data_IF_243380353315
#
_entry.id   IF_243380353315
#
_cell.length_a   1.000
_cell.length_b   1.000
_cell.length_c   1.000
_cell.angle_alpha   90.00
_cell.angle_beta   90.00
_cell.angle_gamma   90.00
#
_symmetry.space_group_name_H-M   'P 1'
#
loop_
_entity.id
_entity.type
_entity.pdbx_description
1 polymer ?
#
# COMPACT_ATOMS: atom_id res chain seq x y z
N UNK A 1 -26.52 -5.56 1.51
CA UNK A 1 -27.16 -7.47 0.91
C UNK A 1 -26.45 -7.71 -0.20
N UNK A 2 -25.81 -6.26 -0.89
CA UNK A 2 -25.17 -6.33 -2.72
C UNK A 2 -23.54 -6.87 -2.46
N UNK A 3 -23.07 -6.41 -1.05
CA UNK A 3 -21.43 -7.23 -1.44
C UNK A 3 -20.99 -8.16 -0.93
N UNK A 4 -22.06 -8.98 -0.41
CA UNK A 4 -21.28 -10.53 -0.28
C UNK A 4 -21.55 -11.49 -1.69
N UNK A 5 -22.71 -11.07 -2.63
CA UNK A 5 -22.95 -11.84 -3.80
C UNK A 5 -21.96 -11.52 -4.98
N UNK A 6 -21.82 -9.91 -4.91
CA UNK A 6 -20.15 -9.46 -5.48
C UNK A 6 -19.11 -10.06 -5.61
N UNK A 7 -18.87 -10.29 -4.28
CA UNK A 7 -17.74 -10.93 -3.55
C UNK A 7 -17.64 -12.46 -4.23
N UNK A 8 -18.81 -13.14 -3.97
CA UNK A 8 -18.60 -14.34 -4.15
C UNK A 8 -18.90 -14.80 -5.90
N UNK A 9 -19.09 -13.69 -6.99
CA UNK A 9 -19.16 -13.97 -8.17
C UNK A 9 -17.76 -13.24 -8.40
N UNK A 10 -16.95 -12.48 -7.90
CA UNK A 10 -15.42 -12.22 -7.78
C UNK A 10 -14.58 -13.62 -7.52
N UNK A 11 -14.98 -14.21 -6.42
CA UNK A 11 -14.27 -15.76 -6.26
C UNK A 11 -14.75 -16.97 -6.92
N UNK A 12 -15.61 -16.67 -8.12
CA UNK A 12 -16.41 -18.02 -9.22
C UNK A 12 -15.26 -17.41 -10.47
N UNK A 13 -15.03 -16.02 -10.79
CA UNK A 13 -14.15 -15.37 -11.78
C UNK A 13 -12.60 -15.94 -11.23
N UNK A 14 -12.06 -15.36 -10.03
CA UNK A 14 -10.80 -15.45 -9.70
C UNK A 14 -10.57 -17.34 -9.89
N UNK A 15 -11.36 -18.15 -9.46
CA UNK A 15 -11.17 -19.59 -9.85
C UNK A 15 -11.09 -20.23 -10.83
N UNK A 16 -11.73 -19.51 -12.30
CA UNK A 16 -11.54 -19.25 -13.78
C UNK A 16 -10.45 -19.16 -13.88
N UNK A 17 -9.64 -18.50 -12.68
CA UNK A 17 -8.12 -18.12 -13.64
C UNK A 17 -8.59 -16.52 -14.07
N UNK A 18 -9.60 -15.46 -13.76
CA UNK A 18 -9.70 -13.93 -14.36
C UNK A 18 -8.88 -13.69 -12.93
N UNK A 19 -8.49 -12.58 -13.50
CA UNK A 19 -7.39 -11.03 -12.26
C UNK A 19 -8.23 -10.74 -11.87
N UNK A 20 -8.66 -10.65 -10.58
CA UNK A 20 -9.38 -10.20 -9.29
C UNK A 20 -8.78 -8.82 -9.21
N UNK A 21 -9.08 -7.86 -8.89
CA UNK A 21 -8.15 -6.66 -8.44
C UNK A 21 -9.01 -5.77 -7.59
N UNK A 22 -8.60 -5.57 -6.24
CA UNK A 22 -9.27 -4.09 -5.48
C UNK A 22 -9.10 -2.86 -5.98
N UNK A 23 -10.45 -1.80 -5.61
CA UNK A 23 -10.13 -0.43 -6.19
C UNK A 23 -10.15 0.27 -5.63
N UNK A 24 -10.32 0.03 -4.40
CA UNK A 24 -10.36 1.05 -2.86
C UNK A 24 -11.02 2.38 -2.54
N UNK A 25 -11.78 2.83 -3.78
CA UNK A 25 -12.39 3.84 -4.82
C UNK A 25 -12.61 5.29 -4.22
N UNK A 26 -10.95 5.56 -3.02
CA UNK A 26 -10.69 6.76 -2.36
C UNK A 26 -11.95 7.05 -1.75
N UNK A 27 -12.74 6.72 -0.76
CA UNK A 27 -13.68 6.91 0.05
C UNK A 27 -13.16 7.14 1.41
N UNK A 28 -12.13 6.42 1.93
CA UNK A 28 -11.68 6.62 3.01
C UNK A 28 -10.28 6.13 2.90
N UNK A 29 -9.06 6.97 2.57
CA UNK A 29 -7.95 6.80 2.63
C UNK A 29 -6.93 5.70 3.34
N UNK A 30 -6.73 5.03 2.56
CA UNK A 30 -5.53 3.73 3.78
C UNK A 30 -7.03 2.75 3.26
N UNK A 31 -7.92 2.94 4.77
CA UNK A 31 -9.16 1.99 5.29
C UNK A 31 -9.94 1.41 3.86
N UNK A 32 -10.44 1.95 2.69
CA UNK A 32 -10.80 1.13 1.83
C UNK A 32 -10.17 0.24 1.83
N UNK A 33 -9.20 -0.11 1.37
CA UNK A 33 -8.30 -0.96 0.20
C UNK A 33 -8.42 -2.04 1.55
N UNK A 34 -8.52 -2.40 2.33
CA UNK A 34 -8.38 -3.19 3.52
C UNK A 34 -9.79 -3.70 3.82
N UNK A 35 -11.26 -2.54 3.65
CA UNK A 35 -12.48 -3.17 3.24
C UNK A 35 -12.81 -4.40 2.38
N UNK A 36 -12.37 -3.54 0.98
CA UNK A 36 -12.60 -4.70 -0.11
C UNK A 36 -11.70 -5.32 -0.21
N UNK A 37 -11.03 -5.43 0.68
CA UNK A 37 -9.58 -6.80 0.92
C UNK A 37 -10.57 -8.24 1.80
N UNK A 38 -10.94 -7.83 2.71
CA UNK A 38 -12.32 -8.14 3.78
C UNK A 38 -13.31 -8.63 3.03
N UNK A 39 -14.19 -7.63 2.30
CA UNK A 39 -15.46 -8.28 1.18
C UNK A 39 -14.83 -9.45 0.14
N UNK A 40 -13.75 -9.40 0.09
CA UNK A 40 -13.06 -11.03 -0.81
C UNK A 40 -13.50 -12.40 -0.31
N UNK A 41 -13.11 -12.15 1.08
CA UNK A 41 -13.22 -13.07 2.00
C UNK A 41 -14.41 -13.25 2.41
N UNK A 42 -15.48 -12.63 2.80
CA UNK A 42 -16.61 -12.91 2.89
C UNK A 42 -17.48 -13.72 1.42
N UNK A 43 -17.41 -13.21 0.44
CA UNK A 43 -17.11 -13.70 -0.58
C UNK A 43 -16.90 -15.50 -1.07
N UNK A 44 -15.76 -15.89 0.11
CA UNK A 44 -15.33 -17.58 0.15
C UNK A 44 -13.97 -17.36 -0.52
N UNK A 45 -13.16 -16.49 -0.84
CA UNK A 45 -11.60 -15.89 -1.00
C UNK A 45 -10.72 -16.84 0.20
N UNK A 46 -9.78 -17.57 0.24
CA UNK A 46 -9.13 -17.69 0.70
C UNK A 46 -8.35 -16.15 1.36
N UNK A 47 -7.91 -16.13 2.80
CA UNK A 47 -7.64 -14.80 3.16
C UNK A 47 -5.93 -14.99 2.43
N UNK A 48 -5.48 -15.72 2.22
CA UNK A 48 -4.42 -15.49 0.79
C UNK A 48 -4.26 -15.19 -0.38
N UNK A 49 -5.32 -15.30 -1.31
CA UNK A 49 -5.89 -15.30 -2.59
C UNK A 49 -6.55 -13.54 -2.16
N UNK A 50 -7.24 -13.37 -1.29
CA UNK A 50 -7.85 -11.95 -1.11
C UNK A 50 -6.55 -10.83 -1.11
N UNK A 51 -5.46 -11.08 -0.20
CA UNK A 51 -4.04 -10.23 -0.24
C UNK A 51 -3.81 -10.74 -1.22
N UNK A 52 -3.35 -11.17 -2.59
CA UNK A 52 -3.14 -11.09 -4.18
C UNK A 52 -4.03 -10.03 -4.37
N UNK A 53 -4.94 -10.18 -4.30
CA UNK A 53 -6.16 -8.98 -5.29
C UNK A 53 -6.12 -7.57 -5.19
N UNK A 54 -4.77 -7.53 -3.60
CA UNK A 54 -4.23 -6.29 -3.01
C UNK A 54 -2.83 -5.94 -3.57
N UNK A 55 -2.23 -6.98 -3.99
CA UNK A 55 -0.90 -6.63 -4.27
C UNK A 55 -0.16 -7.64 -5.26
N UNK A 56 0.08 -8.66 -5.77
CA UNK A 56 0.61 -9.25 -6.95
C UNK A 56 -0.01 -8.89 -8.36
N UNK A 57 -1.38 -9.30 -7.89
CA UNK A 57 -2.56 -8.97 -9.05
C UNK A 57 -2.34 -7.97 -9.44
N UNK A 58 -2.85 -6.83 -8.81
CA UNK A 58 -3.04 -5.37 -9.29
C UNK A 58 -1.67 -5.02 -9.86
N UNK A 59 -0.77 -5.27 -9.52
CA UNK A 59 0.80 -5.17 -10.05
C UNK A 59 1.08 -5.90 -11.22
N UNK A 60 0.70 -7.34 -11.63
CA UNK A 60 0.74 -7.49 -12.75
C UNK A 60 -0.38 -6.90 -13.67
N UNK A 61 -1.22 -6.42 -13.30
CA UNK A 61 -2.58 -5.73 -14.36
C UNK A 61 -1.26 -4.37 -14.36
N UNK A 62 -0.92 -4.09 -14.09
CA UNK A 62 -0.33 -2.06 -14.26
C UNK A 62 1.06 -2.53 -14.71
N UNK A 63 1.50 -3.49 -15.17
CA UNK A 63 2.77 -4.31 -16.08
C UNK A 63 3.84 -3.71 -14.55
N UNK A 64 3.91 -3.68 -13.94
CA UNK A 64 4.96 -3.54 -12.81
C UNK A 64 5.48 -4.68 -12.14
N UNK A 65 4.91 -5.38 -12.13
CA UNK A 65 4.77 -7.08 -11.41
C UNK A 65 6.62 -7.37 -10.57
N UNK A 66 7.06 -6.85 -11.86
CA UNK A 66 8.52 -7.31 -12.27
C UNK A 66 9.19 -6.22 -11.19
N UNK A 67 8.65 -5.44 -10.63
CA UNK A 67 9.24 -4.42 -9.45
C UNK A 67 8.40 -4.06 -7.80
N UNK A 68 6.98 -4.82 -8.35
CA UNK A 68 6.49 -4.68 -6.56
C UNK A 68 5.59 -5.78 -6.80
N UNK A 69 5.03 -5.72 -5.61
CA UNK A 69 3.78 -6.96 -5.40
C UNK A 69 4.09 -8.01 -4.50
N UNK A 70 5.13 -8.10 -4.75
CA UNK A 70 5.86 -9.48 -4.22
C UNK A 70 7.09 -9.16 -2.90
N UNK A 71 7.61 -10.05 -2.44
CA UNK A 71 8.88 -9.92 -1.56
C UNK A 71 9.55 -10.90 -2.22
N UNK A 72 10.63 -10.55 -3.25
CA UNK A 72 11.08 -11.38 -4.38
C UNK A 72 12.37 -10.53 -4.00
N UNK A 73 13.83 -10.97 -4.34
CA UNK A 73 15.06 -10.36 -4.83
C UNK A 73 15.43 -9.79 -5.94
N UNK A 74 15.51 -8.39 -5.88
CA UNK A 74 15.39 -7.71 -7.46
C UNK A 74 13.97 -7.09 -7.60
N UNK A 75 13.05 -6.89 -6.77
CA UNK A 75 12.00 -6.12 -6.64
C UNK A 75 12.26 -4.91 -5.98
N UNK A 76 11.56 -3.64 -5.59
CA UNK A 76 11.67 -2.63 -5.13
C UNK A 76 11.05 -2.77 -3.01
N UNK A 77 11.53 -2.53 -1.96
CA UNK A 77 10.91 -2.91 -1.13
C UNK A 77 10.20 -1.76 -0.42
N UNK A 78 9.04 -2.12 -1.38
CA UNK A 78 7.89 -1.45 -0.86
C UNK A 78 7.14 -2.79 -0.12
N UNK A 79 6.87 -2.35 1.01
CA UNK A 79 6.01 -3.62 2.26
C UNK A 79 5.15 -2.69 3.39
N UNK A 80 4.45 -3.08 3.81
CA UNK A 80 4.02 -3.06 4.85
C UNK A 80 4.20 -3.71 5.77
N UNK A 81 3.95 -3.71 7.64
CA UNK A 81 4.60 -4.61 8.54
C UNK A 81 3.04 -4.31 9.05
N UNK A 82 2.38 -5.40 9.89
CA UNK A 82 1.38 -5.30 10.13
C UNK A 82 1.68 -6.31 11.73
N UNK A 83 0.58 -5.76 12.42
CA UNK A 83 0.47 -6.68 13.74
C UNK A 83 -0.51 -7.25 14.40
N UNK A 84 -0.40 -8.55 13.73
CA UNK A 84 -1.54 -10.00 13.32
C UNK A 84 -1.07 -11.03 12.25
N UNK A 85 -1.98 -11.62 12.38
CA UNK A 85 -1.87 -12.60 10.86
C UNK A 85 -2.80 -12.62 10.52
N UNK A 86 -2.61 -12.01 9.16
CA UNK A 86 -3.30 -11.75 8.31
C UNK A 86 -4.03 -13.07 7.48
N UNK A 87 -2.95 -14.22 7.67
CA UNK A 87 -3.43 -15.64 6.97
C UNK A 87 -4.68 -16.24 7.63
N UNK A 88 -4.40 -15.90 9.01
CA UNK A 88 -5.74 -16.37 10.41
C UNK A 88 -6.74 -15.45 10.45
N UNK A 89 -6.41 -14.38 10.21
CA UNK A 89 -7.25 -12.91 10.84
C UNK A 89 -7.67 -11.78 9.49
N UNK A 90 -7.75 -11.88 8.58
CA UNK A 90 -8.12 -10.81 7.41
C UNK A 90 -8.20 -9.54 7.93
N UNK A 91 -9.25 -9.38 9.31
CA UNK A 91 -9.16 -7.78 9.87
C UNK A 91 -7.79 -7.22 10.21
N UNK A 92 -6.78 -8.46 10.49
CA UNK A 92 -5.54 -7.77 11.42
C UNK A 92 -4.89 -6.87 9.71
N UNK A 93 -4.77 -6.65 8.65
CA UNK A 93 -4.61 -6.44 7.58
C UNK A 93 -4.74 -4.34 7.83
N UNK A 94 -5.69 -4.06 8.48
CA UNK A 94 -5.53 -2.46 9.31
C UNK A 94 -4.90 -2.46 10.44
N UNK A 95 -3.93 -3.35 11.17
CA UNK A 95 -3.30 -3.35 12.57
C UNK A 95 -1.76 -2.45 11.45
N UNK A 96 -1.67 -2.12 10.68
CA UNK A 96 -0.25 -1.82 10.28
C UNK A 96 0.22 -0.73 10.82
N UNK A 97 1.40 -0.81 11.61
CA UNK A 97 2.64 -0.36 12.36
C UNK A 97 3.70 0.39 11.59
N UNK A 98 4.03 -0.29 10.50
CA UNK A 98 5.14 0.51 9.59
C UNK A 98 4.52 -0.02 8.06
N UNK A 99 5.07 1.31 7.29
CA UNK A 99 4.87 0.93 5.57
C UNK A 99 6.33 1.91 5.51
N UNK A 100 7.02 0.55 4.47
CA UNK A 100 8.13 1.33 3.60
C UNK A 100 7.88 0.93 2.39
N UNK A 101 8.45 2.34 1.53
CA UNK A 101 8.50 3.05 -0.01
C UNK A 101 9.80 3.08 -0.20
N UNK A 102 9.42 2.30 -1.17
CA UNK A 102 11.34 2.32 -1.74
C UNK A 102 12.29 2.20 -1.04
N UNK A 103 12.46 1.17 -0.07
CA UNK A 103 13.35 1.30 0.77
C UNK A 103 13.01 2.20 2.29
N UNK A 104 12.56 3.11 2.13
CA UNK A 104 12.50 4.27 3.47
C UNK A 104 11.43 3.79 4.26
N UNK A 105 11.60 3.45 6.02
CA UNK A 105 10.83 3.21 6.41
C UNK A 105 9.84 4.37 7.48
N UNK A 106 8.90 4.19 7.49
CA UNK A 106 8.00 5.27 7.98
C UNK A 106 6.98 4.52 9.52
N UNK A 107 7.07 4.88 10.22
CA UNK A 107 5.99 4.76 11.29
C UNK A 107 4.38 4.94 11.12
N UNK A 108 3.51 4.60 11.25
CA UNK A 108 2.13 4.22 10.78
C UNK A 108 1.42 5.40 11.23
N UNK A 109 1.70 5.68 13.11
CA UNK A 109 1.10 6.46 13.88
C UNK A 109 1.77 7.94 13.17
N UNK A 110 2.58 7.97 13.49
CA UNK A 110 3.53 9.79 13.36
C UNK A 110 3.25 10.49 11.73
N UNK A 111 3.94 8.67 10.88
CA UNK A 111 4.39 9.04 9.64
C UNK A 111 5.82 9.58 9.57
N UNK A 112 6.62 10.13 10.91
CA UNK A 112 7.95 10.13 10.86
C UNK A 112 8.91 8.74 9.86
N UNK A 113 9.67 9.80 9.37
CA UNK A 113 10.73 8.28 8.63
C UNK A 113 11.82 8.07 9.77
N UNK A 114 11.63 6.53 9.71
CA UNK A 114 12.59 5.74 10.75
C UNK A 114 12.90 4.66 9.99
N UNK A 115 14.40 4.28 10.85
CA UNK A 115 15.16 3.64 10.88
C UNK A 115 16.71 3.77 10.51
N UNK A 116 17.11 3.84 9.05
CA UNK A 116 18.13 4.48 8.79
C UNK A 116 18.26 5.80 8.43
N UNK A 117 17.01 6.50 8.45
CA UNK A 117 16.81 8.10 8.88
C UNK A 117 16.19 8.44 9.82
N UNK A 118 15.95 9.71 11.13
CA UNK A 118 14.83 10.11 11.59
C UNK A 118 15.21 11.23 11.44
N UNK A 119 13.82 11.30 10.32
CA UNK A 119 12.81 12.43 9.73
C UNK A 119 11.59 13.00 10.20
N UNK A 120 10.76 13.80 11.48
CA UNK A 120 9.99 14.16 11.09
C UNK A 120 9.06 14.37 10.09
N UNK A 121 7.97 13.92 10.21
CA UNK A 121 7.04 14.53 8.85
C UNK A 121 7.19 16.16 8.47
N UNK A 122 6.31 16.61 7.54
CA UNK A 122 6.00 18.09 7.62
C UNK A 122 4.59 18.35 8.22
N UNK A 123 4.64 19.24 8.66
CA UNK A 123 2.90 19.36 8.86
C UNK A 123 1.76 19.75 7.70
N UNK A 124 0.54 18.63 8.13
CA UNK A 124 0.19 18.88 6.86
C UNK A 124 -0.49 19.81 6.46
N UNK A 125 -1.43 20.68 5.62
CA UNK A 125 -2.04 21.55 4.80
C UNK A 125 -2.94 21.70 5.67
N UNK A 126 -3.84 20.68 6.05
CA UNK A 126 -4.34 21.07 7.35
C UNK A 126 -4.39 21.27 8.79
N UNK A 127 -3.07 20.89 9.10
CA UNK A 127 -1.96 21.53 10.40
C UNK A 127 -1.89 22.58 10.25
N UNK A 128 -1.49 23.38 9.41
CA UNK A 128 -0.97 24.23 9.00
C UNK A 128 -1.96 25.90 9.22
N UNK A 129 -1.82 26.42 10.41
CA UNK A 129 -2.54 27.90 10.87
C UNK A 129 -2.05 28.95 9.75
N UNK A 130 -3.02 29.34 8.92
CA UNK A 130 -2.55 30.44 8.14
C UNK A 130 -2.51 30.61 6.81
N UNK A 131 -3.11 31.40 6.23
CA UNK A 131 -3.34 31.88 4.62
C UNK A 131 -2.03 30.83 3.74
N UNK A 132 -1.99 30.57 2.42
CA UNK A 132 -1.07 29.56 1.79
C UNK A 132 -0.21 30.70 1.12
N UNK A 133 0.62 31.25 2.41
CA UNK A 133 2.05 31.96 1.41
C UNK A 133 3.28 30.95 1.68
N UNK A 134 3.98 30.77 0.72
CA UNK A 134 5.08 29.53 0.26
C UNK A 134 4.89 27.74 0.47
N UNK A 135 4.50 27.45 -0.22
CA UNK A 135 4.73 26.22 -0.60
C UNK A 135 6.19 25.97 -1.37
N UNK A 136 7.18 26.00 0.09
CA UNK A 136 8.54 25.46 -0.77
C UNK A 136 9.05 24.02 -1.74
N UNK A 137 8.67 24.33 -2.49
CA UNK A 137 9.19 23.04 -3.61
C UNK A 137 10.47 22.54 -3.20
N UNK A 138 11.33 23.35 -2.86
CA UNK A 138 12.92 23.22 -2.77
C UNK A 138 13.10 21.43 -1.60
N UNK A 139 12.38 21.40 -0.80
CA UNK A 139 12.12 20.63 0.12
C UNK A 139 12.25 19.23 0.27
N UNK A 140 11.48 18.91 -1.57
CA UNK A 140 10.50 17.78 -1.60
C UNK A 140 11.81 17.42 -2.40
N UNK A 141 12.69 17.78 -3.84
CA UNK A 141 13.19 17.94 -4.61
C UNK A 141 14.63 17.28 -3.79
N UNK A 142 15.05 17.78 -2.62
CA UNK A 142 16.60 17.55 -1.94
C UNK A 142 16.15 16.05 -0.98
N UNK A 143 14.77 15.70 -0.79
CA UNK A 143 14.64 14.32 -0.87
C UNK A 143 14.33 13.27 -1.90
N UNK A 144 14.15 13.55 -2.83
CA UNK A 144 14.10 12.67 -3.84
C UNK A 144 15.49 12.53 -5.11
N UNK A 145 16.51 13.57 -4.48
CA UNK A 145 17.84 13.44 -5.21
C UNK A 145 18.86 12.65 -4.94
N UNK A 146 18.64 11.86 -4.07
CA UNK A 146 19.58 11.16 -3.27
C UNK A 146 20.09 9.31 -3.72
N UNK A 147 20.11 9.45 -5.11
CA UNK A 147 20.67 8.18 -5.60
C UNK A 147 20.48 8.24 -7.25
N UNK A 148 21.33 9.19 -8.06
CA UNK A 148 22.27 8.50 -9.53
C UNK A 148 23.18 9.45 -9.88
N UNK A 149 24.03 9.21 -8.73
CA UNK A 149 25.62 9.47 -9.43
C UNK A 149 26.06 8.53 -10.90
N UNK A 150 25.70 9.20 -11.90
CA UNK A 150 26.75 8.47 -13.09
C UNK A 150 27.64 9.61 -13.34
N UNK A 151 28.83 8.72 -12.66
CA UNK A 151 30.60 9.18 -13.43
C UNK A 151 30.90 8.72 -14.45
N UNK A 152 30.60 9.80 -15.26
CA UNK A 152 31.50 9.88 -16.70
C UNK A 152 32.32 10.49 -17.11
N UNK A 153 33.15 10.24 -17.39
CA UNK A 153 34.67 11.06 -18.29
C UNK A 153 34.85 10.13 -18.81
#
# INVERSE_FOLDING_TARGET
IGHFQSAAAAKELHDRGVTVNIGGHGQLQGLAAHWETWMFTQGGMSNHDALRTATINPANYIGVGDHIGSLEPGKLADLIVIDGNQLENIYDTENVVYTMVNGRLYDASTMNEIGNYSRERLPFWWERQGYSEQFDWHAIIEADSHGHHVNGH
#
